data_IF_909690996371
#
_entry.id   IF_909690996371
#
_cell.length_a   1.000
_cell.length_b   1.000
_cell.length_c   1.000
_cell.angle_alpha   90.00
_cell.angle_beta   90.00
_cell.angle_gamma   90.00
#
_symmetry.space_group_name_H-M   'P 1'
#
loop_
_entity.id
_entity.type
_entity.pdbx_description
1 polymer ?
#
# COMPACT_ATOMS: atom_id res chain seq x y z
N UNK A 1 15.36 -65.29 39.22
CA UNK A 1 15.34 -66.56 38.03
C UNK A 1 15.56 -65.47 36.99
N UNK A 2 16.72 -65.85 36.35
CA UNK A 2 16.58 -65.57 34.60
C UNK A 2 15.14 -65.51 33.55
N UNK A 3 15.36 -64.96 32.75
CA UNK A 3 16.57 -64.48 31.44
C UNK A 3 15.90 -63.54 31.13
N UNK A 4 17.00 -63.08 29.73
CA UNK A 4 17.43 -61.72 28.33
C UNK A 4 16.65 -62.99 27.67
N UNK A 5 16.05 -61.88 26.75
CA UNK A 5 16.19 -62.06 25.02
C UNK A 5 16.14 -61.08 24.67
N UNK A 6 17.47 -60.54 23.55
CA UNK A 6 17.51 -59.49 22.98
C UNK A 6 17.33 -60.52 21.31
N UNK A 7 16.26 -59.55 20.82
CA UNK A 7 16.38 -59.11 19.61
C UNK A 7 16.57 -57.99 18.93
N UNK A 8 17.72 -57.52 17.68
CA UNK A 8 17.68 -56.45 16.61
C UNK A 8 17.67 -57.46 15.41
N UNK A 9 17.11 -56.70 14.02
CA UNK A 9 16.62 -56.05 14.16
C UNK A 9 16.31 -56.56 12.21
N UNK A 10 15.25 -55.78 12.02
CA UNK A 10 15.16 -55.52 10.70
C UNK A 10 15.05 -54.38 9.87
N UNK A 11 15.51 -53.70 9.13
CA UNK A 11 15.74 -52.66 8.00
C UNK A 11 14.81 -53.17 6.85
N UNK A 12 13.61 -52.46 6.84
CA UNK A 12 13.12 -52.53 5.46
C UNK A 12 12.81 -51.14 5.00
N UNK A 13 13.74 -50.53 3.95
CA UNK A 13 13.60 -49.68 2.98
C UNK A 13 12.39 -49.77 1.82
N UNK A 14 11.15 -48.64 2.45
CA UNK A 14 10.26 -49.14 1.24
C UNK A 14 10.00 -47.48 0.65
N UNK A 15 11.06 -47.75 -0.68
CA UNK A 15 11.11 -46.17 -1.75
C UNK A 15 9.45 -45.68 -1.50
N UNK A 16 8.94 -44.92 -1.24
CA UNK A 16 7.88 -43.68 -1.65
C UNK A 16 8.26 -42.87 -2.44
N UNK A 17 7.93 -42.97 -3.54
CA UNK A 17 7.85 -42.06 -4.63
C UNK A 17 6.70 -40.61 -3.75
N UNK A 18 7.10 -39.35 -3.75
CA UNK A 18 6.83 -38.20 -2.94
C UNK A 18 6.48 -37.48 -4.46
N UNK A 19 5.05 -37.60 -4.97
CA UNK A 19 4.47 -36.10 -5.50
C UNK A 19 4.72 -34.19 -4.68
N UNK A 20 5.51 -34.01 -5.48
CA UNK A 20 5.50 -32.94 -4.62
C UNK A 20 3.95 -32.00 -4.07
N UNK A 21 3.92 -31.42 -3.26
CA UNK A 21 3.26 -29.99 -3.01
C UNK A 21 3.91 -29.21 -2.46
N UNK A 22 4.13 -27.95 -3.59
CA UNK A 22 5.24 -26.86 -3.51
C UNK A 22 4.35 -26.26 -2.01
N UNK A 23 4.88 -26.28 -0.64
CA UNK A 23 4.66 -25.47 0.39
C UNK A 23 5.90 -24.07 -0.11
N UNK A 24 5.20 -23.03 -0.56
CA UNK A 24 5.89 -21.65 -0.26
C UNK A 24 6.40 -21.53 1.34
N UNK A 25 7.60 -21.77 1.35
CA UNK A 25 8.37 -21.77 2.89
C UNK A 25 9.01 -20.18 2.38
N UNK A 26 8.28 -19.44 2.76
CA UNK A 26 8.71 -18.09 3.31
C UNK A 26 10.02 -17.94 5.05
N UNK A 27 10.70 -18.19 4.70
CA UNK A 27 12.02 -17.93 5.46
C UNK A 27 12.47 -16.31 5.75
N UNK A 28 11.84 -16.10 6.69
CA UNK A 28 11.90 -14.98 7.42
C UNK A 28 13.50 -15.25 7.94
N UNK A 29 14.36 -14.71 7.34
CA UNK A 29 16.22 -14.69 8.12
C UNK A 29 16.44 -13.18 7.53
N UNK A 30 16.24 -12.73 8.91
CA UNK A 30 17.28 -11.65 9.14
C UNK A 30 18.82 -12.40 9.81
N UNK A 31 19.68 -11.90 8.57
CA UNK A 31 21.14 -12.13 8.41
C UNK A 31 21.89 -10.70 8.18
N UNK A 32 22.78 -10.59 9.74
CA UNK A 32 23.27 -9.43 9.60
C UNK A 32 24.57 -9.83 8.48
N UNK A 33 24.56 -9.06 7.25
CA UNK A 33 25.74 -9.40 6.53
C UNK A 33 26.53 -8.14 6.51
N UNK A 34 27.78 -7.91 6.49
CA UNK A 34 28.90 -7.33 6.04
C UNK A 34 28.57 -6.42 5.73
N UNK A 35 28.66 -4.90 5.78
CA UNK A 35 28.74 -3.75 4.67
C UNK A 35 30.13 -3.97 3.47
N UNK A 36 29.62 -4.54 2.44
CA UNK A 36 30.28 -4.03 1.21
C UNK A 36 29.79 -2.88 0.21
N UNK A 37 30.35 -1.61 0.02
CA UNK A 37 29.61 -0.54 -0.48
C UNK A 37 29.15 -1.31 -2.41
N UNK A 38 28.28 -1.16 -2.35
CA UNK A 38 27.23 -1.57 -3.48
C UNK A 38 27.68 -0.79 -4.41
N UNK A 39 27.74 -0.72 -5.37
CA UNK A 39 28.18 0.53 -6.61
C UNK A 39 26.63 0.47 -7.65
N UNK A 40 26.25 1.55 -7.96
CA UNK A 40 24.97 1.64 -8.41
C UNK A 40 25.14 0.63 -9.62
N UNK A 41 24.40 0.18 -9.56
CA UNK A 41 24.52 -1.08 -10.84
C UNK A 41 23.21 -0.23 -11.31
N UNK A 42 23.36 0.14 -13.01
CA UNK A 42 22.39 0.26 -14.06
C UNK A 42 21.34 -0.62 -14.83
N UNK A 43 21.40 -1.91 -14.40
CA UNK A 43 19.86 -2.56 -14.50
C UNK A 43 18.97 -1.52 -13.51
N UNK A 44 17.92 -1.69 -14.88
CA UNK A 44 16.64 -1.06 -14.46
C UNK A 44 15.85 -2.00 -13.55
N UNK A 45 16.35 -1.90 -12.28
CA UNK A 45 15.77 -2.85 -11.33
C UNK A 45 14.20 -3.12 -11.58
N UNK A 46 14.22 -4.22 -11.77
CA UNK A 46 12.66 -5.49 -11.74
C UNK A 46 12.26 -5.04 -10.65
N UNK A 47 10.96 -4.40 -10.42
CA UNK A 47 10.25 -4.31 -9.41
C UNK A 47 10.01 -5.44 -8.33
N UNK A 48 9.65 -5.63 -7.21
CA UNK A 48 9.45 -6.69 -6.26
C UNK A 48 8.21 -7.44 -6.85
N UNK A 49 8.82 -8.97 -7.26
CA UNK A 49 7.99 -9.71 -7.56
C UNK A 49 6.65 -9.97 -7.39
N UNK A 50 6.18 -9.36 -6.28
CA UNK A 50 4.66 -9.17 -6.15
C UNK A 50 4.24 -7.97 -7.22
N UNK A 51 4.97 -7.45 -7.56
CA UNK A 51 4.24 -6.07 -8.04
C UNK A 51 3.60 -6.70 -9.94
N UNK A 52 4.11 -7.51 -9.79
CA UNK A 52 3.50 -8.50 -11.17
C UNK A 52 2.42 -9.16 -11.52
N UNK A 53 2.15 -9.53 -10.06
CA UNK A 53 0.79 -10.29 -10.15
C UNK A 53 -0.43 -10.02 -9.56
N UNK A 54 -0.01 -8.79 -8.20
CA UNK A 54 -1.14 -8.03 -7.45
C UNK A 54 -1.85 -7.07 -8.38
N UNK A 55 -3.24 -7.03 -8.60
CA UNK A 55 -4.25 -6.13 -8.72
C UNK A 55 -3.78 -4.62 -8.65
N UNK A 56 -3.47 -4.46 -8.04
CA UNK A 56 -3.60 -3.03 -6.95
C UNK A 56 -1.91 -2.75 -7.72
N UNK A 57 -1.15 -2.80 -7.94
CA UNK A 57 0.39 -2.35 -8.58
C UNK A 57 -0.09 -1.66 -9.57
N UNK A 58 0.37 -0.87 -9.70
CA UNK A 58 0.29 0.30 -11.33
C UNK A 58 1.42 -0.48 -11.65
N UNK A 59 1.52 0.03 -12.89
CA UNK A 59 2.93 -0.22 -13.84
C UNK A 59 4.14 0.75 -13.16
N UNK A 60 5.41 0.09 -13.06
CA UNK A 60 6.11 1.15 -12.15
C UNK A 60 7.29 1.73 -12.70
N UNK A 61 7.34 3.17 -12.31
CA UNK A 61 8.09 4.22 -13.33
C UNK A 61 9.52 3.66 -13.17
N UNK A 62 10.14 3.19 -12.56
CA UNK A 62 11.79 2.51 -12.59
C UNK A 62 12.63 3.71 -12.32
N UNK A 63 13.70 3.80 -12.82
CA UNK A 63 14.70 4.64 -12.48
C UNK A 63 15.05 5.24 -11.44
N UNK A 64 14.67 6.29 -10.79
CA UNK A 64 15.09 6.70 -9.33
C UNK A 64 13.64 6.13 -8.27
N UNK A 65 12.70 5.76 -8.96
CA UNK A 65 11.97 5.09 -8.14
C UNK A 65 12.08 3.73 -7.40
N UNK A 66 11.91 3.45 -6.27
CA UNK A 66 11.71 2.17 -5.66
C UNK A 66 10.48 1.80 -5.16
N UNK A 67 10.76 0.37 -5.27
CA UNK A 67 9.10 0.14 -4.21
C UNK A 67 9.78 -0.72 -3.31
N UNK A 68 9.10 -0.56 -2.16
CA UNK A 68 9.26 -0.92 -0.32
C UNK A 68 8.03 -1.23 -0.43
N UNK A 69 8.25 -2.80 0.10
CA UNK A 69 6.79 -3.55 0.34
C UNK A 69 6.61 -4.17 1.44
N UNK A 70 5.82 -3.79 2.17
CA UNK A 70 5.58 -4.62 3.59
C UNK A 70 4.78 -5.38 3.88
N UNK A 71 5.39 -6.18 4.99
CA UNK A 71 5.11 -7.50 5.14
C UNK A 71 5.41 -8.13 6.75
N UNK A 72 3.93 -8.25 7.28
CA UNK A 72 4.42 -8.53 8.94
C UNK A 72 3.08 -9.12 9.04
N UNK A 73 2.41 -9.29 10.70
CA UNK A 73 1.07 -9.87 10.77
C UNK A 73 -0.11 -9.05 10.44
N UNK A 74 -0.67 -9.01 9.59
CA UNK A 74 -2.21 -8.34 9.24
C UNK A 74 -3.18 -8.39 10.30
N UNK A 75 -3.14 -9.87 11.21
CA UNK A 75 -4.32 -9.77 11.56
C UNK A 75 -3.66 -10.82 13.00
N UNK A 76 -3.85 -9.70 14.20
CA UNK A 76 -3.54 -10.61 15.17
C UNK A 76 -4.46 -11.94 15.87
N UNK A 77 -6.15 -11.67 15.92
CA UNK A 77 -6.55 -12.71 16.12
C UNK A 77 -6.84 -13.98 15.58
N UNK A 78 -6.25 -13.90 14.10
CA UNK A 78 -5.63 -15.14 13.45
C UNK A 78 -4.79 -15.47 13.12
N UNK A 79 -3.86 -14.92 13.92
CA UNK A 79 -2.30 -15.18 13.71
C UNK A 79 -1.74 -15.21 12.32
N UNK A 80 -2.23 -14.13 11.18
CA UNK A 80 -2.49 -14.44 9.97
C UNK A 80 -0.81 -13.30 9.82
N UNK A 81 -0.07 -13.63 8.66
CA UNK A 81 0.95 -12.83 8.49
C UNK A 81 1.10 -12.95 6.85
N UNK A 82 1.62 -11.81 6.14
CA UNK A 82 1.74 -11.56 4.76
C UNK A 82 1.50 -10.02 4.18
N UNK A 83 1.59 -9.85 3.42
CA UNK A 83 1.30 -8.51 2.46
C UNK A 83 0.56 -7.46 2.80
N UNK A 84 1.26 -6.23 3.40
CA UNK A 84 0.42 -5.38 3.93
C UNK A 84 0.06 -3.96 3.00
N UNK A 85 1.05 -3.56 2.41
CA UNK A 85 0.90 -2.61 1.71
C UNK A 85 2.12 -2.57 0.76
N UNK A 86 2.28 -1.72 -0.44
CA UNK A 86 3.12 -1.23 -1.33
C UNK A 86 3.40 0.59 -1.16
N UNK A 87 4.72 0.71 -1.67
CA UNK A 87 4.89 2.68 -1.93
C UNK A 87 6.26 2.23 -3.05
N UNK A 88 5.77 2.67 -4.08
CA UNK A 88 6.46 3.62 -4.74
C UNK A 88 7.33 4.84 -4.45
N UNK A 89 8.41 5.03 -3.94
CA UNK A 89 9.13 5.80 -3.38
C UNK A 89 10.39 6.46 -4.29
N UNK A 90 10.03 7.86 -4.91
CA UNK A 90 11.15 8.53 -5.40
C UNK A 90 12.18 8.93 -4.73
N UNK A 91 13.19 8.41 -5.37
CA UNK A 91 14.49 8.69 -3.98
C UNK A 91 15.00 10.06 -4.48
N UNK A 92 14.99 10.61 -5.41
CA UNK A 92 15.53 12.14 -6.10
C UNK A 92 14.65 13.33 -5.20
N UNK A 93 13.43 13.07 -5.17
CA UNK A 93 12.11 13.75 -4.73
C UNK A 93 12.02 13.47 -3.56
N UNK A 94 11.81 12.65 -2.72
CA UNK A 94 12.35 12.37 -1.59
C UNK A 94 10.31 12.22 -0.85
N UNK A 95 9.55 11.64 -2.20
CA UNK A 95 8.09 11.22 -1.72
C UNK A 95 7.68 10.11 -2.64
N UNK A 96 6.12 9.48 -1.85
CA UNK A 96 5.80 8.68 -2.36
C UNK A 96 5.17 9.08 -3.54
N UNK A 97 5.44 8.18 -4.60
CA UNK A 97 4.35 8.79 -6.20
C UNK A 97 2.75 7.88 -5.78
N UNK A 98 2.90 6.99 -4.90
CA UNK A 98 1.65 6.05 -4.36
C UNK A 98 1.62 4.94 -3.32
N UNK A 99 0.55 4.58 -2.72
CA UNK A 99 0.98 3.28 -1.99
C UNK A 99 -0.22 2.37 -2.16
N UNK A 100 -0.01 1.05 -2.27
CA UNK A 100 -1.07 0.52 -2.75
C UNK A 100 -1.74 -0.83 -2.14
N UNK A 101 -2.60 -1.74 -1.59
CA UNK A 101 -2.94 -2.32 -0.95
C UNK A 101 -4.48 -2.82 -1.38
N UNK A 102 -4.33 -4.62 -0.46
CA UNK A 102 -5.85 -5.12 -0.99
C UNK A 102 -6.90 -5.04 0.14
N UNK A 103 -7.80 -4.84 0.37
CA UNK A 103 -9.11 -4.81 0.78
C UNK A 103 -10.18 -6.03 1.27
N UNK A 104 -9.87 -7.27 2.02
CA UNK A 104 -10.32 -8.37 2.28
C UNK A 104 -10.74 -8.65 3.41
N UNK A 105 -11.67 -9.99 3.33
CA UNK A 105 -12.07 -10.65 5.20
C UNK A 105 -11.13 -10.78 5.87
N UNK A 106 -9.74 -11.43 5.73
CA UNK A 106 -8.98 -11.02 7.08
C UNK A 106 -8.28 -10.14 7.31
N UNK A 107 -8.29 -8.89 6.06
CA UNK A 107 -7.50 -7.82 6.35
C UNK A 107 -7.92 -6.93 7.00
N UNK A 108 -9.61 -6.83 6.52
CA UNK A 108 -10.21 -5.38 6.97
C UNK A 108 -11.72 -5.93 7.35
N UNK A 109 -12.55 -6.88 6.61
CA UNK A 109 -14.10 -6.57 7.07
C UNK A 109 -14.69 -7.05 8.00
N UNK A 110 -13.91 -7.63 9.33
CA UNK A 110 -14.41 -7.91 10.21
C UNK A 110 -14.49 -6.65 11.33
N UNK A 111 -13.82 -5.42 10.51
CA UNK A 111 -13.66 -4.39 11.77
C UNK A 111 -12.32 -3.94 12.35
N UNK A 112 -12.29 -3.19 13.11
CA UNK A 112 -10.99 -2.67 13.85
C UNK A 112 -10.88 -3.77 15.24
N UNK A 113 -9.74 -4.74 15.39
CA UNK A 113 -9.26 -5.02 16.86
C UNK A 113 -8.26 -4.41 17.81
N UNK A 114 -7.44 -3.86 16.98
CA UNK A 114 -6.44 -3.18 17.48
C UNK A 114 -6.98 -1.24 17.68
N UNK A 115 -6.42 -0.71 18.99
CA UNK A 115 -6.45 0.74 18.91
C UNK A 115 -5.17 1.48 17.31
N UNK A 116 -5.80 2.54 17.06
CA UNK A 116 -4.85 3.17 16.26
C UNK A 116 -3.36 3.26 16.68
N UNK A 117 -2.09 2.92 16.15
CA UNK A 117 -1.10 3.64 16.76
C UNK A 117 -0.62 5.34 17.49
N UNK A 118 0.36 5.08 18.04
CA UNK A 118 0.45 6.07 19.07
C UNK A 118 2.18 6.08 19.74
N UNK A 119 2.58 6.74 19.47
CA UNK A 119 3.69 6.78 20.10
C UNK A 119 3.83 6.83 21.32
N UNK A 120 2.99 7.71 21.73
CA UNK A 120 2.94 8.26 23.59
C UNK A 120 2.27 6.97 24.23
N UNK A 121 1.74 6.09 23.73
CA UNK A 121 1.00 5.17 24.61
C UNK A 121 1.94 3.64 24.03
N UNK A 122 2.57 3.89 23.10
CA UNK A 122 2.64 2.42 22.09
C UNK A 122 4.39 2.00 22.31
N UNK A 123 4.89 2.62 23.26
CA UNK A 123 6.35 2.83 23.11
C UNK A 123 7.45 2.03 22.95
N UNK A 124 6.85 0.70 22.77
CA UNK A 124 7.59 -0.69 22.26
C UNK A 124 7.90 -0.69 21.09
N UNK A 125 7.01 0.04 20.24
CA UNK A 125 7.14 0.14 18.49
C UNK A 125 8.17 1.03 18.43
N UNK A 126 8.12 2.20 18.40
CA UNK A 126 8.59 3.58 18.29
C UNK A 126 8.22 4.80 19.32
N UNK A 127 9.10 4.80 20.43
CA UNK A 127 8.85 5.95 21.61
C UNK A 127 8.51 7.30 21.66
N UNK A 128 9.40 7.85 20.31
CA UNK A 128 10.02 8.84 20.00
C UNK A 128 9.91 9.52 19.33
N UNK A 129 9.04 8.79 17.97
CA UNK A 129 7.90 9.29 16.74
C UNK A 129 7.11 8.45 15.85
N UNK A 130 6.40 9.62 16.30
CA UNK A 130 5.09 9.04 16.08
C UNK A 130 4.58 8.55 13.92
N UNK A 131 6.02 9.36 13.20
CA UNK A 131 6.50 9.36 11.74
C UNK A 131 7.33 8.85 11.81
N UNK A 132 7.69 7.69 12.36
CA UNK A 132 9.30 6.75 12.25
C UNK A 132 9.82 6.74 10.40
N UNK A 133 11.16 6.74 9.97
CA UNK A 133 11.78 6.47 8.98
C UNK A 133 11.00 4.79 8.78
N UNK A 134 11.09 4.74 7.47
CA UNK A 134 10.54 3.21 6.95
C UNK A 134 12.07 2.15 7.10
N UNK A 135 11.94 1.62 8.00
CA UNK A 135 12.88 0.69 7.81
C UNK A 135 13.66 -0.20 6.67
N UNK A 136 12.25 -0.57 5.36
CA UNK A 136 12.75 -1.18 4.73
C UNK A 136 13.40 -0.03 3.45
N UNK A 137 13.30 0.98 3.56
CA UNK A 137 13.68 1.82 2.36
C UNK A 137 15.17 2.51 2.73
N UNK A 138 16.41 2.04 1.83
CA UNK A 138 17.29 2.18 2.27
C UNK A 138 17.91 3.65 2.55
N UNK A 139 18.99 3.83 3.44
CA UNK A 139 18.99 4.82 4.13
C UNK A 139 19.10 6.05 3.76
N UNK A 140 20.14 5.98 2.60
CA UNK A 140 20.32 7.09 1.77
C UNK A 140 19.29 8.05 1.07
N UNK A 141 18.46 6.74 1.07
CA UNK A 141 16.62 7.79 0.24
C UNK A 141 15.77 8.09 1.68
N UNK A 142 16.22 7.97 3.08
CA UNK A 142 15.41 8.31 3.69
C UNK A 142 15.36 9.86 4.79
N UNK A 143 14.51 10.49 4.36
CA UNK A 143 14.47 12.28 5.51
C UNK A 143 15.27 11.62 7.10
N UNK A 144 16.24 12.94 7.19
CA UNK A 144 16.62 12.95 8.25
C UNK A 144 16.53 13.97 9.07
N UNK A 145 15.11 14.59 9.21
CA UNK A 145 14.44 15.68 9.90
C UNK A 145 13.29 15.64 9.13
N UNK A 146 12.03 15.75 10.22
CA UNK A 146 10.62 15.53 9.96
C UNK A 146 10.30 17.13 9.01
N UNK A 147 9.95 17.47 7.71
CA UNK A 147 9.33 18.42 7.04
C UNK A 147 8.27 19.10 7.18
N UNK A 148 7.28 18.15 7.77
CA UNK A 148 6.14 18.57 8.46
C UNK A 148 6.35 19.32 9.45
N UNK A 149 7.01 19.42 10.88
CA UNK A 149 7.10 20.13 11.59
C UNK A 149 6.57 21.76 11.97
N UNK A 150 5.84 22.25 11.92
CA UNK A 150 5.45 23.78 11.78
C UNK A 150 5.10 24.28 10.66
N UNK A 151 5.18 23.43 9.60
CA UNK A 151 4.57 23.73 8.15
C UNK A 151 3.77 24.11 7.99
N UNK A 152 2.43 23.63 8.48
CA UNK A 152 0.57 24.30 8.51
C UNK A 152 0.01 22.69 8.21
N UNK A 153 0.70 22.02 7.61
CA UNK A 153 0.31 20.51 6.86
C UNK A 153 0.40 19.42 7.86
N UNK A 154 -0.81 18.63 7.57
CA UNK A 154 -0.88 17.03 7.96
C UNK A 154 -0.02 16.41 7.82
N UNK A 155 0.35 15.24 8.51
CA UNK A 155 0.71 13.93 7.81
C UNK A 155 -0.07 13.09 7.25
N UNK A 156 -0.37 13.17 6.16
CA UNK A 156 -1.67 12.74 5.47
C UNK A 156 -1.27 11.51 5.15
N UNK A 157 -1.78 10.47 5.14
CA UNK A 157 -1.66 8.75 5.65
C UNK A 157 -2.08 8.44 3.74
N UNK A 158 -1.69 8.20 2.81
CA UNK A 158 -2.19 7.21 1.82
C UNK A 158 -2.72 5.81 2.08
N UNK A 159 -2.10 4.98 2.42
CA UNK A 159 -2.77 3.62 3.31
C UNK A 159 -2.92 3.91 4.60
N UNK A 160 -4.70 4.23 4.31
CA UNK A 160 -4.97 4.46 5.76
C UNK A 160 -4.96 3.80 7.32
N UNK A 161 -4.58 4.41 8.27
CA UNK A 161 -4.37 3.58 9.23
C UNK A 161 -5.35 2.64 9.47
N UNK A 162 -6.68 3.30 9.19
CA UNK A 162 -8.33 2.33 9.54
C UNK A 162 -8.47 1.59 8.63
N UNK A 163 -7.69 0.93 7.92
CA UNK A 163 -7.75 0.40 6.77
C UNK A 163 -6.96 -1.03 7.33
N UNK A 164 -6.28 -0.47 8.76
CA UNK A 164 -5.23 -1.48 8.71
C UNK A 164 -4.97 -2.20 10.44
N UNK A 165 -6.28 -1.52 10.73
CA UNK A 165 -6.38 -2.04 12.37
C UNK A 165 -6.67 -3.48 13.07
N UNK A 166 -6.40 -4.30 12.09
CA UNK A 166 -6.37 -5.74 11.95
C UNK A 166 -5.22 -6.34 13.10
N UNK A 167 -4.27 -5.75 13.08
CA UNK A 167 -3.10 -6.34 13.63
C UNK A 167 -2.06 -5.16 13.96
N UNK A 168 -1.64 -5.00 15.19
CA UNK A 168 -0.68 -4.11 15.69
C UNK A 168 0.56 -3.24 14.73
N UNK A 169 0.94 -4.39 14.14
CA UNK A 169 2.31 -4.18 13.22
C UNK A 169 1.93 -3.67 12.17
N UNK A 170 0.88 -4.67 11.21
CA UNK A 170 -0.08 -3.71 10.31
C UNK A 170 -0.28 -1.94 10.14
N UNK A 171 -1.13 -2.12 11.39
CA UNK A 171 -1.61 -0.63 11.90
C UNK A 171 0.31 0.17 11.73
N UNK A 172 0.94 -0.04 12.81
CA UNK A 172 2.23 0.43 13.23
C UNK A 172 2.76 0.79 11.56
N UNK A 173 2.84 0.01 10.69
CA UNK A 173 3.60 0.41 9.33
C UNK A 173 2.88 1.15 8.81
N UNK A 174 1.64 1.83 8.92
CA UNK A 174 1.04 2.76 8.06
C UNK A 174 1.35 4.25 8.78
N UNK A 175 1.87 3.96 9.74
CA UNK A 175 2.68 5.50 10.26
C UNK A 175 4.44 5.34 9.77
N UNK A 176 4.80 4.63 8.87
CA UNK A 176 6.06 5.00 8.70
C UNK A 176 5.89 6.31 7.01
N UNK A 177 7.23 7.28 7.48
CA UNK A 177 7.28 8.44 6.48
C UNK A 177 6.75 8.38 5.35
N UNK A 178 7.19 7.19 4.45
CA UNK A 178 7.03 6.84 2.74
C UNK A 178 5.62 6.81 2.74
N UNK A 179 4.79 6.46 3.83
CA UNK A 179 3.37 6.71 3.96
C UNK A 179 2.53 7.93 4.05
N UNK A 180 3.10 8.78 4.01
CA UNK A 180 2.79 10.47 4.22
C UNK A 180 2.71 11.26 3.10
N UNK A 181 2.09 12.06 2.97
CA UNK A 181 2.17 12.93 1.88
C UNK A 181 1.59 14.34 2.81
N UNK A 182 2.02 15.95 2.19
CA UNK A 182 1.38 16.72 3.17
C UNK A 182 0.15 17.14 2.51
N UNK A 183 -0.87 16.88 3.44
CA UNK A 183 -2.41 17.27 3.21
C UNK A 183 -3.03 18.72 3.97
N UNK A 184 -3.44 19.43 3.66
CA UNK A 184 -4.67 20.37 4.15
C UNK A 184 -5.23 19.65 5.48
N UNK A 185 -5.36 20.42 6.36
CA UNK A 185 -5.87 19.84 7.87
C UNK A 185 -7.31 19.39 7.03
N UNK A 186 -8.11 20.92 6.22
CA UNK A 186 -9.73 20.46 6.08
C UNK A 186 -10.28 19.25 4.64
N UNK A 187 -8.86 19.52 4.02
CA UNK A 187 -8.81 18.49 2.99
C UNK A 187 -8.91 16.47 3.71
N UNK A 188 -7.40 16.73 4.51
CA UNK A 188 -7.39 15.53 5.36
C UNK A 188 -8.56 14.43 6.11
N UNK A 189 -8.86 15.68 6.88
CA UNK A 189 -10.55 15.42 8.04
C UNK A 189 -11.70 15.56 7.18
N UNK A 190 -11.19 16.26 5.97
CA UNK A 190 -12.75 16.38 5.23
C UNK A 190 -13.09 15.67 4.06
N UNK A 191 -13.24 16.01 3.03
CA UNK A 191 -13.56 15.30 1.98
C UNK A 191 -12.77 13.79 1.22
N UNK A 192 -11.20 14.12 2.01
CA UNK A 192 -10.28 12.68 1.50
C UNK A 192 -10.58 11.45 2.67
N UNK A 193 -10.91 11.71 3.71
CA UNK A 193 -11.24 10.94 4.72
C UNK A 193 -12.96 10.10 4.57
N UNK A 194 -13.89 11.31 3.96
CA UNK A 194 -14.80 11.15 3.56
C UNK A 194 -14.84 9.68 1.94
N UNK A 195 -13.89 10.05 1.19
CA UNK A 195 -13.31 8.85 0.25
C UNK A 195 -13.25 8.09 0.78
N UNK A 196 -12.10 8.17 1.44
CA UNK A 196 -11.76 6.92 2.27
C UNK A 196 -12.55 5.69 3.09
N UNK A 197 -13.85 6.62 4.06
CA UNK A 197 -15.23 6.20 3.94
C UNK A 197 -15.80 5.79 2.92
N UNK A 198 -16.09 5.46 1.88
CA UNK A 198 -16.56 5.69 0.63
C UNK A 198 -16.42 4.12 0.65
N UNK A 199 -14.62 3.85 0.07
CA UNK A 199 -14.03 2.87 -0.07
C UNK A 199 -14.27 1.90 1.09
N UNK A 200 -14.42 2.09 2.29
CA UNK A 200 -14.25 1.12 3.23
C UNK A 200 -16.06 0.52 3.25
N UNK A 201 -16.99 1.53 2.93
CA UNK A 201 -18.23 0.75 2.78
C UNK A 201 -18.35 -0.04 1.62
N UNK A 202 -17.72 0.39 0.03
CA UNK A 202 -18.01 -0.65 -0.86
C UNK A 202 -17.18 -2.19 -0.86
N UNK A 203 -15.75 -2.01 0.44
CA UNK A 203 -14.95 -3.06 0.64
C UNK A 203 -16.20 -4.03 1.22
N UNK A 204 -17.17 -3.97 1.73
CA UNK A 204 -18.13 -4.90 2.06
C UNK A 204 -18.75 -5.40 1.63
N UNK A 205 -18.93 -5.33 0.32
CA UNK A 205 -19.75 -5.60 -1.30
C UNK A 205 -18.68 -6.64 -2.27
N UNK A 206 -17.66 -6.46 -1.96
CA UNK A 206 -16.60 -7.61 -3.04
C UNK A 206 -16.05 -8.07 -2.18
N UNK A 207 -15.52 -9.36 -3.07
CA UNK A 207 -14.56 -10.46 -2.25
C UNK A 207 -13.59 -9.82 -2.16
N UNK A 208 -12.57 -8.86 -3.05
CA UNK A 208 -10.96 -8.01 -2.55
C UNK A 208 -11.82 -6.42 -3.33
N UNK A 209 -11.05 -5.53 -2.94
CA UNK A 209 -11.32 -4.66 -3.01
C UNK A 209 -9.43 -4.10 -3.11
N UNK A 210 -9.21 -3.99 -4.46
CA UNK A 210 -7.56 -3.73 -4.75
C UNK A 210 -7.74 -2.40 -5.20
N UNK A 211 -6.81 -1.20 -4.40
CA UNK A 211 -7.11 0.41 -4.04
C UNK A 211 -5.19 0.80 -4.20
N UNK A 212 -5.25 1.46 -4.79
CA UNK A 212 -3.90 2.34 -5.54
C UNK A 212 -4.44 3.93 -5.26
N UNK A 213 -3.41 4.61 -4.41
CA UNK A 213 -3.57 5.95 -4.34
C UNK A 213 -2.41 6.93 -4.01
N UNK A 214 -2.80 8.42 -4.49
CA UNK A 214 -1.36 8.80 -4.10
C UNK A 214 -1.78 10.56 -4.42
N UNK A 215 -0.89 11.61 -4.19
CA UNK A 215 -0.67 13.12 -4.72
C UNK A 215 0.43 12.87 -5.58
N UNK A 216 0.19 13.55 -6.55
CA UNK A 216 0.87 14.15 -7.39
C UNK A 216 2.41 14.74 -7.38
N UNK A 217 3.23 13.84 -7.63
CA UNK A 217 4.79 14.56 -7.56
C UNK A 217 5.80 14.72 -8.92
N UNK A 218 5.17 14.37 -9.94
CA UNK A 218 5.67 13.96 -11.04
C UNK A 218 5.97 15.17 -12.35
N UNK A 219 4.80 16.62 -11.83
CA UNK A 219 4.92 17.83 -12.67
C UNK A 219 5.18 18.66 -11.74
N UNK A 220 5.68 19.83 -12.14
CA UNK A 220 6.16 21.38 -11.28
C UNK A 220 4.88 22.13 -10.91
N UNK A 221 3.56 21.96 -12.47
CA UNK A 221 2.37 22.29 -11.80
C UNK A 221 1.38 21.52 -11.11
N UNK A 222 1.85 20.30 -11.24
CA UNK A 222 1.34 19.90 -9.98
C UNK A 222 1.88 20.02 -8.08
N UNK A 223 2.31 20.50 -8.17
CA UNK A 223 3.46 20.83 -7.01
C UNK A 223 2.97 22.43 -6.08
N UNK A 224 2.49 22.03 -5.25
CA UNK A 224 1.81 23.64 -4.78
C UNK A 224 2.87 24.64 -4.32
N UNK A 225 3.77 24.43 -3.22
CA UNK A 225 4.83 24.47 -2.84
C UNK A 225 6.08 23.20 -2.49
N UNK A 226 6.97 23.22 -1.95
CA UNK A 226 7.87 22.65 -0.84
C UNK A 226 7.91 23.15 0.43
N UNK A 227 8.17 21.36 1.37
CA UNK A 227 8.35 21.77 2.25
C UNK A 227 9.82 21.68 2.86
N UNK A 228 10.18 21.80 4.09
CA UNK A 228 11.94 21.59 4.48
C UNK A 228 12.99 22.18 3.75
N UNK A 229 14.08 21.28 3.49
CA UNK A 229 14.98 22.40 2.78
C UNK A 229 16.21 21.01 2.44
N UNK A 230 16.61 21.13 1.28
CA UNK A 230 17.96 20.09 0.93
C UNK A 230 17.43 18.67 1.00
N UNK A 231 17.99 17.77 1.59
CA UNK A 231 17.38 15.85 1.67
C UNK A 231 15.90 15.70 2.38
N UNK A 232 15.68 17.03 3.02
CA UNK A 232 14.14 16.90 3.89
C UNK A 232 12.99 17.92 2.91
N UNK A 233 13.64 18.35 1.59
CA UNK A 233 12.80 19.27 0.92
C UNK A 233 11.25 18.06 -0.24
N UNK A 234 10.43 18.12 0.63
CA UNK A 234 9.34 17.02 0.23
C UNK A 234 8.49 18.25 -0.82
N UNK A 235 7.95 17.64 -1.92
CA UNK A 235 6.70 18.54 -2.90
C UNK A 235 5.19 18.56 -1.75
N UNK A 236 4.52 19.45 -2.03
CA UNK A 236 2.96 19.67 -1.52
C UNK A 236 2.63 19.32 -2.86
N UNK A 237 1.38 17.87 -2.84
CA UNK A 237 0.92 17.84 -4.21
C UNK A 237 -0.26 18.63 -4.15
N UNK A 238 -0.65 18.91 -5.67
CA UNK A 238 -1.52 19.73 -5.65
C UNK A 238 -3.34 19.24 -6.00
N UNK A 239 -2.47 17.52 -6.51
CA UNK A 239 -3.95 16.64 -6.44
C UNK A 239 -3.66 15.27 -5.89
N UNK A 240 -4.40 14.76 -5.59
CA UNK A 240 -4.40 13.72 -4.49
C UNK A 240 -5.75 12.40 -5.88
N UNK A 241 -5.27 11.44 -6.05
CA UNK A 241 -6.04 9.92 -6.75
C UNK A 241 -6.05 9.20 -5.60
N UNK A 242 -7.24 8.43 -6.17
CA UNK A 242 -7.31 6.89 -5.96
C UNK A 242 -7.85 6.30 -7.31
N UNK A 243 -7.06 4.94 -7.17
CA UNK A 243 -7.91 3.93 -8.12
C UNK A 243 -8.26 2.83 -7.08
N UNK A 244 -9.73 2.44 -8.06
CA UNK A 244 -10.31 1.26 -6.80
C UNK A 244 -10.32 0.18 -7.91
N UNK A 245 -10.45 -0.84 -7.64
CA UNK A 245 -10.94 -2.23 -8.50
C UNK A 245 -11.85 -3.57 -7.25
N UNK A 246 -12.95 -3.66 -7.84
CA UNK A 246 -13.29 -4.19 -7.12
C UNK A 246 -13.80 -5.48 -7.51
N UNK A 247 -13.75 -6.79 -7.39
CA UNK A 247 -13.54 -8.36 -7.35
C UNK A 247 -14.79 -8.68 -6.96
N UNK A 248 -15.77 -9.35 -7.29
CA UNK A 248 -16.82 -10.07 -7.04
C UNK A 248 -16.61 -11.92 -7.90
N UNK A 249 -16.57 -12.33 -7.59
CA UNK A 249 -16.26 -13.46 -7.99
C UNK A 249 -15.61 -13.66 -9.32
N UNK A 250 -15.90 -14.14 -11.03
CA UNK A 250 -15.41 -13.44 -12.15
C UNK A 250 -15.66 -11.98 -12.46
N UNK A 251 -16.27 -11.35 -11.74
CA UNK A 251 -16.70 -9.74 -12.31
C UNK A 251 -15.59 -8.20 -11.34
N UNK A 252 -15.25 -7.51 -12.20
CA UNK A 252 -14.51 -6.49 -11.96
C UNK A 252 -15.81 -5.19 -12.31
N UNK A 253 -14.64 -4.65 -11.25
CA UNK A 253 -15.49 -2.91 -11.35
C UNK A 253 -14.51 -2.37 -11.19
N UNK A 254 -14.50 -0.54 -11.50
CA UNK A 254 -12.81 0.15 -11.43
C UNK A 254 -13.70 1.21 -11.52
N UNK A 255 -13.05 1.95 -10.76
CA UNK A 255 -13.42 3.54 -10.50
C UNK A 255 -12.39 4.38 -9.92
N UNK A 256 -12.75 5.45 -10.30
CA UNK A 256 -11.19 6.60 -9.73
C UNK A 256 -11.62 7.85 -9.14
N UNK A 257 -10.84 8.71 -8.31
CA UNK A 257 -11.27 10.04 -7.80
C UNK A 257 -9.97 10.50 -8.20
N UNK A 258 -10.05 12.29 -8.82
CA UNK A 258 -9.16 13.00 -9.09
C UNK A 258 -9.54 14.52 -8.10
N UNK A 259 -9.00 15.08 -7.40
CA UNK A 259 -9.26 16.33 -6.71
C UNK A 259 -8.25 16.90 -6.07
N UNK A 260 -8.08 18.52 -6.15
CA UNK A 260 -7.24 19.21 -5.72
C UNK A 260 -7.46 19.33 -4.29
N UNK A 261 -6.45 19.35 -3.35
CA UNK A 261 -6.55 19.82 -2.02
C UNK A 261 -6.46 21.25 -1.35
N UNK A 262 -6.36 22.32 -2.54
CA UNK A 262 -6.63 22.97 -1.88
C UNK A 262 -8.41 24.07 -2.57
N UNK A 263 -8.40 23.47 -3.41
CA UNK A 263 -9.43 24.19 -4.21
C UNK A 263 -10.58 23.32 -4.76
N UNK A 264 -10.87 22.00 -3.97
CA UNK A 264 -12.16 21.46 -4.12
C UNK A 264 -13.45 22.32 -3.62
N UNK A 265 -14.55 21.81 -4.38
CA UNK A 265 -15.68 23.07 -4.06
C UNK A 265 -17.05 21.65 -4.57
N UNK A 266 -17.12 20.77 -4.76
CA UNK A 266 -18.05 20.01 -5.08
C UNK A 266 -18.69 19.45 -3.62
N UNK A 267 -20.03 19.22 -2.85
CA UNK A 267 -20.53 18.64 -1.95
C UNK A 267 -20.67 17.43 -1.64
N UNK A 268 -20.71 16.44 -2.71
CA UNK A 268 -20.80 15.11 -3.01
C UNK A 268 -19.69 14.34 -3.37
N UNK A 269 -19.29 13.41 -2.72
CA UNK A 269 -17.73 12.24 -3.73
C UNK A 269 -17.93 12.41 -4.97
N UNK A 270 -19.10 12.00 -5.67
CA UNK A 270 -19.88 11.40 -6.82
C UNK A 270 -19.05 12.43 -7.74
N UNK A 271 -19.21 13.62 -7.50
CA UNK A 271 -18.68 14.57 -8.46
C UNK A 271 -17.19 14.89 -8.75
N UNK A 272 -16.41 14.09 -7.77
CA UNK A 272 -14.73 13.99 -8.02
C UNK A 272 -14.96 12.71 -8.70
N UNK A 273 -14.87 11.83 -8.87
CA UNK A 273 -14.97 10.51 -9.73
C UNK A 273 -15.07 10.54 -11.06
N UNK A 274 -14.31 9.80 -11.35
CA UNK A 274 -13.65 9.79 -13.00
C UNK A 274 -13.51 8.02 -13.32
N UNK A 275 -13.45 7.87 -14.54
CA UNK A 275 -13.32 6.58 -15.21
C UNK A 275 -11.87 6.77 -15.14
N UNK A 276 -10.63 4.91 -14.94
CA UNK A 276 -9.57 5.22 -15.11
C UNK A 276 -8.95 5.14 -16.15
N UNK A 277 -8.96 5.55 -17.31
CA UNK A 277 -8.67 6.26 -18.36
C UNK A 277 -8.50 7.70 -17.97
N UNK A 278 -9.50 8.38 -17.60
CA UNK A 278 -9.39 9.60 -17.24
C UNK A 278 -8.04 9.96 -16.36
N UNK A 279 -8.33 8.63 -15.03
CA UNK A 279 -7.39 9.31 -13.96
C UNK A 279 -5.91 8.68 -14.72
N UNK A 280 -5.66 8.09 -15.51
CA UNK A 280 -4.69 7.43 -16.26
C UNK A 280 -3.64 8.39 -17.39
N UNK A 281 -4.68 9.07 -18.00
CA UNK A 281 -4.45 10.53 -18.48
C UNK A 281 -3.78 11.33 -17.48
N UNK A 282 -4.64 12.22 -16.29
CA UNK A 282 -4.48 12.63 -15.65
C UNK A 282 -3.23 12.29 -15.25
N UNK A 283 -2.84 11.65 -14.27
CA UNK A 283 -1.85 10.99 -13.58
C UNK A 283 0.06 10.25 -14.72
N UNK A 284 -0.52 10.10 -15.11
CA UNK A 284 0.36 9.43 -16.40
C UNK A 284 0.86 7.93 -15.78
N UNK A 285 -0.29 7.26 -14.73
CA UNK A 285 0.35 6.15 -14.41
C UNK A 285 -1.10 5.26 -14.47
N UNK A 286 -0.20 4.04 -15.23
CA UNK A 286 -1.24 2.89 -15.66
C UNK A 286 -1.62 1.76 -14.28
N UNK A 287 -2.96 1.52 -14.11
CA UNK A 287 -3.37 1.05 -13.45
C UNK A 287 -4.10 -0.03 -13.95
N UNK A 288 -3.73 -1.16 -12.98
CA UNK A 288 -4.33 -1.97 -12.89
C UNK A 288 -3.49 -3.24 -14.13
N UNK A 289 -2.56 -3.03 -14.32
CA UNK A 289 -2.02 -3.47 -15.40
C UNK A 289 -1.31 -4.88 -15.40
N UNK A 290 -1.87 -5.62 -14.56
CA UNK A 290 -1.81 -6.97 -14.01
C UNK A 290 -3.09 -7.69 -14.37
N UNK A 291 -4.14 -6.97 -14.90
CA UNK A 291 -5.47 -8.17 -15.15
C UNK A 291 -5.00 -8.62 -16.50
N UNK A 292 -5.69 -9.59 -16.68
CA UNK A 292 -5.74 -9.97 -18.45
C UNK A 292 -6.33 -8.98 -19.30
N UNK A 293 -5.75 -8.70 -20.52
CA UNK A 293 -6.19 -7.14 -21.31
C UNK A 293 -7.54 -7.20 -21.64
N UNK A 294 -8.38 -8.04 -21.58
CA UNK A 294 -9.71 -7.99 -21.98
C UNK A 294 -10.46 -7.34 -21.00
N UNK A 295 -10.06 -8.24 -19.60
CA UNK A 295 -10.88 -7.29 -18.17
C UNK A 295 -10.21 -5.93 -18.13
N UNK A 296 -8.98 -5.81 -18.25
CA UNK A 296 -8.24 -4.40 -18.20
C UNK A 296 -9.45 -2.82 -19.18
N UNK A 297 -9.08 -3.74 -20.41
CA UNK A 297 -10.25 -2.42 -21.27
C UNK A 297 -11.49 -2.81 -20.68
N UNK A 298 -12.15 -3.55 -20.44
CA UNK A 298 -13.04 -3.55 -20.12
C UNK A 298 -13.41 -2.53 -19.03
N UNK A 299 -12.76 -2.60 -17.92
CA UNK A 299 -12.59 -1.59 -16.26
C UNK A 299 -12.48 -0.60 -16.83
N UNK A 300 -11.75 -0.23 -17.56
CA UNK A 300 -10.84 1.35 -18.16
C UNK A 300 -11.84 2.05 -19.06
N UNK A 301 -12.15 1.33 -19.71
CA UNK A 301 -12.87 2.14 -20.76
C UNK A 301 -14.56 2.52 -20.81
N UNK A 302 -15.32 1.56 -19.20
CA UNK A 302 -16.58 2.18 -19.10
C UNK A 302 -16.70 3.32 -19.72
N UNK A 303 -17.89 3.69 -19.77
CA UNK A 303 -18.37 5.29 -19.56
C UNK A 303 -18.68 5.45 -18.07
N UNK A 304 -18.07 6.80 -17.69
CA UNK A 304 -18.30 7.41 -16.29
C UNK A 304 -19.97 7.40 -16.12
N UNK A 305 -20.79 7.67 -16.85
CA UNK A 305 -22.33 7.86 -16.51
C UNK A 305 -22.91 5.98 -16.05
N UNK A 306 -21.80 5.14 -16.61
CA UNK A 306 -22.13 3.52 -16.43
C UNK A 306 -21.54 3.50 -15.07
N UNK A 307 -20.57 3.73 -15.07
CA UNK A 307 -19.65 3.82 -13.92
C UNK A 307 -20.57 3.92 -12.47
N UNK A 308 -20.91 5.04 -12.76
CA UNK A 308 -21.53 6.11 -11.17
C UNK A 308 -22.91 5.10 -11.05
N UNK A 309 -23.66 4.47 -11.79
CA UNK A 309 -24.56 3.46 -11.36
C UNK A 309 -24.15 1.94 -11.21
N UNK A 310 -23.07 1.62 -11.19
CA UNK A 310 -22.16 0.66 -11.03
C UNK A 310 -22.31 0.27 -9.54
N UNK A 311 -21.76 1.87 -8.96
CA UNK A 311 -21.10 1.81 -7.52
C UNK A 311 -21.93 2.06 -6.95
N UNK A 312 -22.26 1.79 -5.75
CA UNK A 312 -23.18 2.09 -4.98
C UNK A 312 -22.82 3.48 -3.67
N UNK A 313 -23.23 4.65 -4.07
CA UNK A 313 -23.16 5.53 -3.25
C UNK A 313 -23.43 6.19 -2.28
N UNK A 314 -22.68 5.93 -1.09
CA UNK A 314 -23.49 6.15 0.66
C UNK A 314 -23.28 7.18 1.03
N UNK A 315 -24.53 8.40 1.20
CA UNK A 315 -24.11 9.63 2.27
C UNK A 315 -23.84 9.53 3.42
#
# INVERSE_FOLDING_TARGET
>A
MKRRYFILPALLLMLFSACGDDENNYQIGGKKGEDTPVQPDDRQSEGPEIAKYNLEFPALKGGKSVVVVHYGVYNDRLNKSGYNYAVEWDSEIRAQRWSCYQMYEDNYKSGAQVTRYNAKNDGSLSPECQYPNDPDLPESYRLTADPYKGSGFDHGHICPSADRQRAVEANYQTFYITNMQPQNNKFNAGIWQDMENQVRKWANNFDTLYVCKGGTIDKSDWILRYLGSGNNKIPVPKYFFMAVLGKKGSNFKATGFWIAQDSYTATTLQSYAVTIQALQKNTGIDFFCNLPDDIENEVENIPLSQMEKEWTWFK
#
